data_IF_503222334303
#
_entry.id   IF_503222334303
#
_cell.length_a   1.000
_cell.length_b   1.000
_cell.length_c   1.000
_cell.angle_alpha   90.00
_cell.angle_beta   90.00
_cell.angle_gamma   90.00
#
_symmetry.space_group_name_H-M   'P 1'
#
loop_
_entity.id
_entity.type
_entity.pdbx_description
1 polymer ?
#
# COMPACT_ATOMS: atom_id res chain seq x y z
N UNK A 1 -8.36 24.34 35.01
CA UNK A 1 -9.31 24.69 34.06
C UNK A 1 -8.44 24.49 33.04
N UNK A 2 -7.11 24.39 32.39
CA UNK A 2 -7.17 23.93 31.20
C UNK A 2 -7.40 22.26 30.68
N UNK A 3 -6.74 21.59 31.76
CA UNK A 3 -7.13 19.87 31.76
C UNK A 3 -8.34 20.05 31.07
N UNK A 4 -9.65 20.57 32.04
CA UNK A 4 -11.21 20.18 31.84
C UNK A 4 -11.58 20.71 30.78
N UNK A 5 -11.28 21.64 29.90
CA UNK A 5 -11.55 22.37 28.26
C UNK A 5 -10.96 21.25 27.52
N UNK A 6 -9.27 20.82 27.64
CA UNK A 6 -8.77 20.12 26.96
C UNK A 6 -9.32 18.40 27.05
N UNK A 7 -10.06 18.40 28.10
CA UNK A 7 -10.52 17.13 28.20
C UNK A 7 -12.52 16.57 27.62
N UNK A 8 -13.04 17.95 27.30
CA UNK A 8 -14.32 18.49 26.75
C UNK A 8 -13.78 18.37 25.38
N UNK A 9 -13.51 18.95 24.86
CA UNK A 9 -13.04 19.11 23.70
C UNK A 9 -12.82 17.74 23.15
N UNK A 10 -11.58 17.30 23.80
CA UNK A 10 -11.15 15.66 23.58
C UNK A 10 -12.38 14.70 23.17
N UNK A 11 -13.60 14.74 24.24
CA UNK A 11 -14.81 14.14 23.94
C UNK A 11 -15.38 14.25 22.47
N UNK A 12 -15.32 15.14 21.83
CA UNK A 12 -16.42 15.56 20.86
C UNK A 12 -15.06 16.11 19.68
N UNK A 13 -13.98 15.73 19.79
CA UNK A 13 -12.89 16.20 18.55
C UNK A 13 -13.14 14.79 18.00
N UNK A 14 -13.00 14.93 16.56
CA UNK A 14 -12.88 13.64 15.25
C UNK A 14 -11.50 13.96 15.25
N UNK A 15 -11.04 12.38 15.05
CA UNK A 15 -9.91 12.36 14.31
C UNK A 15 -9.18 13.24 12.43
N UNK A 16 -8.91 14.57 12.37
CA UNK A 16 -8.95 14.95 11.29
C UNK A 16 -7.76 15.23 10.40
N UNK A 17 -7.42 14.10 9.48
CA UNK A 17 -6.07 13.98 9.33
C UNK A 17 -5.69 12.64 9.12
N UNK A 18 -4.48 12.44 7.72
CA UNK A 18 -4.50 11.17 7.82
C UNK A 18 -2.09 11.12 7.45
N UNK A 19 -1.84 12.35 8.16
CA UNK A 19 -0.52 12.31 7.89
C UNK A 19 0.17 11.75 9.24
N UNK A 20 1.50 10.88 8.97
CA UNK A 20 2.46 10.75 10.19
C UNK A 20 3.29 12.03 10.36
N UNK A 21 4.09 11.74 11.08
CA UNK A 21 4.99 12.81 11.37
C UNK A 21 6.13 12.75 10.58
N UNK A 22 6.37 12.33 9.58
CA UNK A 22 6.96 12.32 8.47
C UNK A 22 7.38 13.69 7.49
N UNK A 23 8.50 14.75 7.66
CA UNK A 23 8.43 15.72 7.24
C UNK A 23 9.03 15.53 5.61
N UNK A 24 9.48 15.00 4.70
CA UNK A 24 9.31 14.75 3.59
C UNK A 24 8.10 14.32 2.98
N UNK A 25 7.94 14.59 1.47
CA UNK A 25 7.00 13.99 1.09
C UNK A 25 7.72 12.76 1.00
N UNK A 26 6.70 11.54 1.13
CA UNK A 26 6.84 10.23 0.54
C UNK A 26 5.56 9.41 0.67
N UNK A 27 5.60 8.37 -0.50
CA UNK A 27 4.46 7.12 -0.66
C UNK A 27 4.13 7.21 1.29
N UNK A 28 5.10 7.19 1.85
CA UNK A 28 4.66 6.44 3.43
C UNK A 28 4.43 7.67 4.37
N UNK A 29 4.42 8.79 4.03
CA UNK A 29 3.49 10.02 4.81
C UNK A 29 2.04 10.09 5.40
N UNK A 30 1.80 9.15 4.62
CA UNK A 30 0.11 9.08 4.73
C UNK A 30 -0.19 7.46 6.05
N UNK A 31 -0.88 7.72 7.13
CA UNK A 31 -1.33 6.45 8.30
C UNK A 31 -1.83 5.42 7.63
N UNK A 32 -2.34 5.18 6.69
CA UNK A 32 -3.25 4.15 5.68
C UNK A 32 -1.98 3.32 4.91
N UNK A 33 -1.16 4.13 4.61
CA UNK A 33 0.46 3.10 3.72
C UNK A 33 0.73 2.81 4.36
N UNK A 34 1.39 3.76 5.97
CA UNK A 34 1.71 2.98 6.97
C UNK A 34 1.32 1.60 7.49
N UNK A 35 0.04 1.59 7.77
CA UNK A 35 -0.40 0.35 8.36
C UNK A 35 -0.85 -0.62 7.30
N UNK A 36 -0.86 -0.36 6.16
CA UNK A 36 -1.11 -1.54 5.04
C UNK A 36 0.75 -2.01 5.00
N UNK A 37 1.55 -1.55 5.29
CA UNK A 37 3.25 -2.03 4.84
C UNK A 37 3.61 -2.80 5.96
N UNK A 38 2.88 -2.33 7.42
CA UNK A 38 3.56 -2.99 8.73
C UNK A 38 2.10 -4.71 8.70
N UNK A 39 1.45 -4.64 7.86
CA UNK A 39 0.89 -5.43 7.67
C UNK A 39 0.79 -6.59 6.83
N UNK A 40 1.69 -6.23 5.41
CA UNK A 40 1.96 -6.63 4.83
C UNK A 40 3.36 -7.39 4.96
N UNK A 41 4.80 -6.87 5.34
CA UNK A 41 5.17 -7.60 5.85
C UNK A 41 5.33 -8.29 7.23
N UNK A 42 4.50 -8.31 8.14
CA UNK A 42 4.17 -9.26 8.98
C UNK A 42 3.74 -10.52 8.31
N UNK A 43 2.47 -9.93 7.59
CA UNK A 43 1.81 -11.58 6.87
C UNK A 43 3.15 -12.56 5.70
N UNK A 44 3.83 -11.26 4.72
CA UNK A 44 5.40 -11.79 3.66
C UNK A 44 5.75 -12.55 4.64
N UNK A 45 6.32 -11.65 5.73
CA UNK A 45 7.44 -12.60 6.91
C UNK A 45 6.95 -14.06 7.19
N UNK A 46 5.58 -14.52 7.78
CA UNK A 46 5.24 -15.10 8.70
C UNK A 46 5.17 -16.13 7.44
N UNK A 47 4.62 -15.90 6.18
CA UNK A 47 4.59 -17.39 5.23
C UNK A 47 6.15 -17.32 4.37
N UNK A 48 7.03 -16.21 4.47
CA UNK A 48 8.49 -16.63 4.32
C UNK A 48 9.02 -17.80 5.03
N UNK A 49 8.79 -17.54 6.52
CA UNK A 49 9.16 -18.52 7.19
C UNK A 49 8.87 -20.16 6.91
N UNK A 50 7.90 -20.73 6.00
CA UNK A 50 7.80 -21.87 5.59
C UNK A 50 8.47 -22.10 4.18
N UNK A 51 9.27 -21.33 4.01
CA UNK A 51 10.23 -21.72 2.90
C UNK A 51 11.52 -21.71 3.19
N UNK A 52 12.36 -21.40 5.04
CA UNK A 52 13.35 -21.70 5.46
C UNK A 52 13.59 -23.27 5.40
N UNK A 53 14.74 -23.45 4.98
CA UNK A 53 15.35 -24.55 5.04
C UNK A 53 15.34 -25.68 3.44
N UNK A 54 14.16 -24.84 2.71
CA UNK A 54 14.16 -25.13 1.32
C UNK A 54 15.62 -24.80 0.56
N UNK A 55 15.31 -25.84 -0.51
CA UNK A 55 16.27 -24.90 -1.52
C UNK A 55 15.99 -23.90 -2.46
N UNK A 56 17.04 -23.26 -2.87
CA UNK A 56 16.89 -22.22 -3.44
C UNK A 56 17.08 -22.28 -5.19
N UNK A 57 15.76 -23.00 -5.36
CA UNK A 57 15.87 -23.63 -6.92
C UNK A 57 14.49 -22.70 -7.09
N UNK A 58 14.43 -23.25 -8.80
CA UNK A 58 12.96 -22.46 -9.49
C UNK A 58 11.57 -23.16 -9.01
N UNK A 59 11.60 -24.16 -8.26
CA UNK A 59 10.60 -24.69 -8.50
C UNK A 59 10.14 -23.57 -7.20
N UNK A 60 11.00 -23.51 -5.74
CA UNK A 60 10.55 -23.41 -4.46
C UNK A 60 10.57 -21.56 -5.02
N UNK A 61 10.81 -20.47 -5.65
CA UNK A 61 10.88 -19.44 -6.06
C UNK A 61 9.83 -19.35 -6.45
N UNK A 62 8.90 -20.10 -7.71
CA UNK A 62 7.50 -20.35 -7.81
C UNK A 62 6.42 -20.54 -7.34
N UNK A 63 6.56 -21.47 -6.14
CA UNK A 63 6.11 -21.49 -4.97
C UNK A 63 5.72 -20.70 -4.09
N UNK A 64 7.00 -19.62 -3.93
CA UNK A 64 6.64 -18.50 -3.29
C UNK A 64 6.01 -17.39 -3.66
N UNK A 65 6.57 -17.58 -4.91
CA UNK A 65 5.31 -16.21 -5.94
C UNK A 65 3.84 -16.99 -6.21
N UNK A 66 3.62 -18.10 -6.08
CA UNK A 66 2.17 -18.37 -6.19
C UNK A 66 1.52 -18.54 -4.68
N UNK A 67 1.95 -18.23 -3.50
CA UNK A 67 1.87 -18.19 -2.23
C UNK A 67 1.45 -16.24 -1.57
N UNK A 68 2.24 -15.72 -2.43
CA UNK A 68 2.01 -14.12 -1.98
C UNK A 68 0.96 -13.53 -2.72
N UNK A 69 1.62 -14.07 -4.55
CA UNK A 69 0.41 -13.24 -5.23
C UNK A 69 -1.18 -13.18 -4.64
N UNK A 70 -1.47 -14.12 -4.87
CA UNK A 70 -3.17 -13.99 -4.41
C UNK A 70 -3.47 -13.35 -3.37
N UNK A 71 -2.42 -13.09 -1.71
CA UNK A 71 -3.03 -12.19 -0.61
C UNK A 71 -3.20 -11.04 -1.61
N UNK A 72 -1.92 -10.14 -2.46
CA UNK A 72 -1.87 -9.29 -2.52
C UNK A 72 -2.99 -8.97 -3.64
N UNK A 73 -3.53 -9.86 -4.66
CA UNK A 73 -4.66 -9.65 -5.19
C UNK A 73 -5.73 -9.77 -4.33
N UNK A 74 -6.06 -10.33 -3.40
CA UNK A 74 -7.08 -9.50 -2.39
C UNK A 74 -7.06 -8.55 -1.63
N UNK A 75 -5.79 -7.96 -1.27
CA UNK A 75 -5.64 -6.22 -0.84
C UNK A 75 -5.83 -5.62 -1.99
N UNK A 76 -5.53 -5.45 -3.05
CA UNK A 76 -5.63 -4.89 -4.42
C UNK A 76 -7.27 -5.10 -4.92
N UNK A 77 -7.63 -6.11 -4.52
CA UNK A 77 -9.66 -5.89 -4.47
C UNK A 77 -10.48 -5.35 -3.75
N UNK A 78 -9.33 -5.24 -2.26
CA UNK A 78 -10.26 -4.35 -1.27
C UNK A 78 -9.69 -2.90 -1.48
N UNK A 79 -8.90 -2.75 -2.37
CA UNK A 79 -8.82 -0.76 -2.41
C UNK A 79 -7.32 -0.55 -1.66
N UNK A 80 -6.41 -1.53 -1.13
CA UNK A 80 -5.37 -1.11 -0.54
C UNK A 80 -4.48 -0.37 -1.23
N UNK A 81 -4.01 -1.53 -2.52
CA UNK A 81 -2.86 -1.28 -3.33
C UNK A 81 -4.02 -1.29 -5.01
N UNK A 82 -3.21 -0.07 -5.35
CA UNK A 82 -3.31 0.01 -6.91
C UNK A 82 -2.73 -1.12 -8.37
N UNK A 83 -1.53 -1.23 -7.86
CA UNK A 83 -0.67 -2.34 -8.28
C UNK A 83 0.28 -2.72 -7.48
N UNK A 84 0.44 -4.33 -8.05
CA UNK A 84 1.91 -4.96 -7.29
C UNK A 84 2.94 -5.71 -8.66
N UNK A 85 3.94 -5.75 -8.26
CA UNK A 85 4.94 -6.42 -8.85
C UNK A 85 5.89 -7.20 -7.91
N UNK A 86 5.86 -8.95 -7.75
CA UNK A 86 6.64 -9.94 -7.45
C UNK A 86 8.12 -9.95 -8.18
N UNK A 87 9.22 -10.15 -7.76
CA UNK A 87 10.61 -10.82 -8.65
C UNK A 87 11.02 -11.43 -7.66
N UNK A 88 10.86 -12.87 -7.88
CA UNK A 88 11.94 -13.73 -7.84
C UNK A 88 12.60 -14.44 -8.41
N UNK A 89 13.28 -14.14 -8.83
CA UNK A 89 14.04 -14.74 -10.68
C UNK A 89 15.22 -14.71 -10.30
N UNK A 90 15.71 -15.58 -11.02
CA UNK A 90 17.49 -15.82 -11.46
C UNK A 90 18.33 -14.09 -11.08
N UNK A 91 17.52 -13.10 -11.58
CA UNK A 91 18.17 -11.81 -11.40
C UNK A 91 18.25 -11.37 -10.45
N UNK A 92 17.46 -11.78 -9.14
CA UNK A 92 17.55 -11.57 -7.75
C UNK A 92 18.59 -12.76 -7.25
N UNK A 93 18.35 -13.34 -7.39
CA UNK A 93 18.77 -15.04 -6.77
C UNK A 93 20.04 -15.26 -8.07
N UNK A 94 21.09 -14.54 -7.70
CA UNK A 94 22.51 -15.11 -8.50
C UNK A 94 23.18 -16.33 -7.92
N UNK A 95 24.41 -16.77 -8.71
CA UNK A 95 25.10 -18.00 -7.92
C UNK A 95 25.55 -17.34 -6.80
N UNK A 96 26.11 -16.20 -6.53
CA UNK A 96 26.53 -15.92 -5.47
C UNK A 96 25.72 -15.64 -4.77
N UNK A 97 24.29 -15.46 -4.41
CA UNK A 97 23.54 -15.29 -3.37
C UNK A 97 22.68 -16.71 -2.88
N UNK A 98 22.93 -17.91 -3.74
CA UNK A 98 22.96 -18.97 -3.44
C UNK A 98 23.86 -19.66 -3.28
N UNK A 99 25.03 -19.30 -3.29
CA UNK A 99 26.27 -20.05 -2.51
C UNK A 99 26.32 -19.27 -0.72
N UNK A 100 25.92 -18.08 -0.72
CA UNK A 100 25.47 -17.39 0.44
C UNK A 100 24.40 -18.15 1.38
N UNK A 101 23.96 -19.08 0.75
CA UNK A 101 22.30 -19.57 1.26
C UNK A 101 21.49 -19.03 1.55
N UNK A 102 21.28 -17.43 0.59
CA UNK A 102 20.19 -16.43 0.86
C UNK A 102 18.93 -16.78 -0.33
N UNK A 103 18.23 -16.17 0.27
CA UNK A 103 17.15 -16.33 -0.93
C UNK A 103 16.46 -14.50 -0.40
N UNK A 104 16.86 -14.13 -2.04
CA UNK A 104 15.99 -12.63 -2.43
C UNK A 104 14.37 -12.28 -3.28
N UNK A 105 13.17 -11.96 -2.50
CA UNK A 105 12.53 -11.45 -3.02
C UNK A 105 12.39 -10.25 -3.26
N UNK A 106 11.93 -9.47 -4.42
CA UNK A 106 11.75 -7.63 -4.54
C UNK A 106 10.13 -7.73 -4.74
N UNK A 107 9.63 -7.37 -3.40
CA UNK A 107 7.61 -6.59 -3.80
C UNK A 107 7.70 -5.23 -3.63
N UNK A 108 7.20 -5.12 -5.42
CA UNK A 108 6.68 -3.83 -5.77
C UNK A 108 5.31 -3.55 -5.02
N UNK A 109 4.88 -2.73 -4.48
CA UNK A 109 3.64 -2.19 -4.26
C UNK A 109 3.56 -0.98 -4.29
N UNK A 110 2.27 -0.49 -5.16
CA UNK A 110 1.80 1.61 -5.18
C UNK A 110 0.52 1.12 -4.24
N UNK A 111 0.43 1.87 -3.41
CA UNK A 111 -0.61 1.85 -2.16
C UNK A 111 -1.20 3.42 -3.11
N UNK A 112 -2.76 2.53 -2.45
CA UNK A 112 -3.50 3.73 -2.96
C UNK A 112 -3.16 5.18 -2.00
N UNK A 113 -3.96 5.82 -2.43
CA UNK A 113 -3.85 7.39 -2.00
C UNK A 113 -5.01 7.58 -1.47
N UNK A 114 -4.90 8.21 -0.15
CA UNK A 114 -6.67 8.95 0.18
C UNK A 114 -6.94 10.00 -0.45
N UNK A 115 -7.70 10.65 -0.51
CA UNK A 115 -8.52 12.06 -0.87
C UNK A 115 -8.41 13.05 0.60
N UNK A 116 -7.31 14.38 0.24
CA UNK A 116 -7.57 15.05 0.94
C UNK A 116 -8.03 16.73 0.51
N UNK A 117 -8.38 16.64 -0.78
CA UNK A 117 -9.01 18.15 -1.15
C UNK A 117 -9.42 17.55 -2.04
N UNK A 118 -11.05 18.15 -2.32
CA UNK A 118 -12.37 17.61 -2.89
C UNK A 118 -12.56 19.34 -3.52
N UNK A 119 -11.87 19.54 -5.07
CA UNK A 119 -12.72 20.82 -5.63
C UNK A 119 -13.92 20.50 -6.51
N UNK A 120 -14.74 21.17 -6.20
CA UNK A 120 -16.11 21.46 -7.06
C UNK A 120 -16.06 22.65 -7.64
N UNK A 121 -16.65 22.24 -8.89
CA UNK A 121 -16.24 22.99 -9.76
C UNK A 121 -18.27 23.34 -10.34
N UNK A 122 -18.73 24.58 -9.73
CA UNK A 122 -20.08 25.08 -10.23
C UNK A 122 -20.17 25.45 -11.46
N UNK A 123 -20.70 25.06 -12.50
CA UNK A 123 -21.27 25.81 -13.83
C UNK A 123 -22.77 26.63 -13.78
N UNK A 124 -22.59 27.14 -14.26
CA UNK A 124 -24.16 27.73 -14.18
C UNK A 124 -24.22 28.21 -15.78
N UNK A 125 -25.29 27.63 -16.16
CA UNK A 125 -26.11 27.00 -17.72
C UNK A 125 -26.96 28.24 -17.90
N UNK A 126 -26.35 28.74 -19.23
CA UNK A 126 -28.09 29.24 -19.95
C UNK A 126 -29.27 28.58 -19.85
N UNK A 127 -30.33 28.72 -19.85
CA UNK A 127 -31.62 28.00 -20.81
C UNK A 127 -31.41 27.32 -21.62
N UNK A 128 -31.35 26.52 -22.12
CA UNK A 128 -31.37 26.12 -23.76
C UNK A 128 -29.50 25.83 -24.19
N UNK A 129 -28.96 25.57 -23.53
CA UNK A 129 -28.07 24.93 -23.67
C UNK A 129 -28.24 23.42 -23.52
N UNK A 130 -27.97 22.59 -24.66
CA UNK A 130 -27.43 21.14 -24.23
C UNK A 130 -26.30 20.69 -23.26
N UNK A 131 -26.18 20.03 -22.14
CA UNK A 131 -25.00 19.11 -21.39
C UNK A 131 -24.13 18.94 -22.19
N UNK A 132 -24.16 18.43 -23.05
CA UNK A 132 -22.94 17.93 -24.27
C UNK A 132 -22.04 19.04 -24.70
N UNK A 133 -22.24 20.12 -24.92
CA UNK A 133 -21.55 20.78 -25.13
C UNK A 133 -20.38 21.55 -23.92
N UNK A 134 -20.36 21.17 -22.77
CA UNK A 134 -19.78 21.97 -21.44
C UNK A 134 -18.51 21.00 -21.78
N UNK A 135 -18.03 19.42 -21.73
CA UNK A 135 -17.47 18.69 -21.53
C UNK A 135 -16.23 18.86 -22.81
N UNK A 136 -15.92 19.31 -23.59
CA UNK A 136 -15.19 19.66 -24.37
C UNK A 136 -13.64 21.07 -23.81
#
# INVERSE_FOLDING_TARGET
LFRLVGSEMCIRDRLFGDKTALAKPSAFDRINVRRLFIILEKAIATAAKFQLFEFNDEFTRAQFKNLVEPFLREIQGRRGITDFKVVADESNNTGEVIDRNEFVADIFVKPTRSINFITLNFVAVRTGVAFTEIGG
#
